data_IF_378351158034
#
_entry.id   IF_378351158034
#
_cell.length_a   1.000
_cell.length_b   1.000
_cell.length_c   1.000
_cell.angle_alpha   90.00
_cell.angle_beta   90.00
_cell.angle_gamma   90.00
#
_symmetry.space_group_name_H-M   'P 1'
#
loop_
_entity.id
_entity.type
_entity.pdbx_description
1 polymer ?
#
# COMPACT_ATOMS: atom_id res chain seq x y z
N UNK A 1 1.15 16.96 -4.65
CA UNK A 1 2.20 15.49 -4.12
C UNK A 1 3.11 15.02 -5.62
N UNK A 2 4.21 14.15 -5.47
CA UNK A 2 4.19 13.69 -6.26
C UNK A 2 4.73 12.09 -6.09
N UNK A 3 4.70 11.46 -7.20
CA UNK A 3 4.76 9.94 -6.92
C UNK A 3 5.60 8.93 -8.01
N UNK A 4 6.66 7.95 -7.09
CA UNK A 4 7.18 7.15 -7.60
C UNK A 4 7.00 5.67 -7.38
N UNK A 5 6.15 5.07 -8.87
CA UNK A 5 5.86 3.73 -8.83
C UNK A 5 6.44 2.89 -9.69
N UNK A 6 7.15 1.76 -9.24
CA UNK A 6 7.78 0.86 -9.89
C UNK A 6 7.25 0.67 -11.28
N UNK A 7 5.95 0.57 -11.73
CA UNK A 7 5.34 -0.13 -12.95
C UNK A 7 5.93 1.52 -13.91
N UNK A 8 5.63 2.71 -13.51
CA UNK A 8 5.58 4.12 -14.19
C UNK A 8 7.45 4.47 -14.25
N UNK A 9 8.19 4.39 -13.79
CA UNK A 9 9.72 4.29 -13.60
C UNK A 9 10.07 3.22 -14.28
N UNK A 10 9.70 1.78 -13.71
CA UNK A 10 10.86 0.64 -14.65
C UNK A 10 10.72 0.88 -16.33
N UNK A 11 12.22 1.23 -16.76
CA UNK A 11 12.45 0.58 -17.81
C UNK A 11 13.17 -0.62 -18.30
N UNK A 12 13.48 -1.08 -19.39
CA UNK A 12 13.83 -2.36 -19.68
C UNK A 12 15.62 -1.34 -20.09
N UNK A 13 15.64 -0.11 -20.37
CA UNK A 13 16.78 0.56 -20.72
C UNK A 13 17.42 1.06 -19.59
N UNK A 14 18.98 0.59 -19.66
CA UNK A 14 19.45 0.82 -18.94
C UNK A 14 20.27 2.47 -18.39
N UNK A 15 19.90 3.09 -17.21
CA UNK A 15 20.11 4.21 -16.72
C UNK A 15 18.76 5.30 -17.05
N UNK A 16 17.72 4.71 -17.41
CA UNK A 16 16.06 5.59 -17.83
C UNK A 16 15.43 5.50 -16.80
N UNK A 17 15.75 4.05 -15.68
CA UNK A 17 15.04 4.69 -14.50
C UNK A 17 15.51 5.53 -13.28
N UNK A 18 16.92 5.62 -13.39
CA UNK A 18 17.31 6.57 -12.72
C UNK A 18 17.25 7.94 -12.77
N UNK A 19 17.48 8.01 -14.50
CA UNK A 19 16.48 9.80 -14.73
C UNK A 19 15.56 10.22 -14.34
N UNK A 20 14.62 8.93 -14.60
CA UNK A 20 13.37 9.17 -14.15
C UNK A 20 13.04 9.37 -12.56
N UNK A 21 13.61 8.78 -11.88
CA UNK A 21 13.52 9.07 -10.66
C UNK A 21 14.13 10.12 -9.83
N UNK A 22 15.41 10.92 -11.01
CA UNK A 22 16.05 12.29 -10.84
C UNK A 22 14.75 13.30 -11.01
N UNK A 23 14.49 13.41 -12.02
CA UNK A 23 13.37 14.04 -12.75
C UNK A 23 12.25 14.45 -11.61
N UNK A 24 11.47 12.94 -11.24
CA UNK A 24 10.16 13.15 -9.98
C UNK A 24 11.19 14.18 -9.15
N UNK A 25 12.34 13.80 -8.28
CA UNK A 25 12.81 14.21 -7.19
C UNK A 25 12.84 15.85 -7.36
N UNK A 26 13.43 16.32 -8.40
CA UNK A 26 13.42 17.72 -8.62
C UNK A 26 12.56 18.60 -8.86
N UNK A 27 11.05 17.75 -9.76
CA UNK A 27 9.64 18.34 -9.68
C UNK A 27 9.23 18.76 -8.55
N UNK A 28 9.81 17.68 -7.19
CA UNK A 28 9.24 18.00 -6.04
C UNK A 28 9.67 19.00 -5.33
N UNK A 29 10.87 19.08 -5.34
CA UNK A 29 11.88 19.81 -4.65
C UNK A 29 11.52 21.23 -5.50
N UNK A 30 11.12 21.57 -6.57
CA UNK A 30 10.80 23.16 -7.19
C UNK A 30 9.57 23.18 -7.08
N UNK A 31 8.95 22.60 -6.72
CA UNK A 31 7.38 22.66 -6.07
C UNK A 31 7.44 22.78 -4.74
N UNK A 32 8.85 22.60 -3.70
CA UNK A 32 8.55 23.17 -2.34
C UNK A 32 7.37 23.57 -1.89
N UNK A 33 6.62 23.99 -0.41
CA UNK A 33 7.01 22.32 0.12
C UNK A 33 5.81 21.35 -0.07
N UNK A 34 6.66 20.52 -0.63
CA UNK A 34 5.95 19.71 -1.09
C UNK A 34 6.01 17.70 -0.33
N UNK A 35 5.15 17.11 -1.06
CA UNK A 35 4.81 15.49 -0.80
C UNK A 35 5.39 15.10 -1.88
N UNK A 36 6.49 13.87 -2.04
CA UNK A 36 6.95 12.94 -2.27
C UNK A 36 6.35 11.31 -1.60
N UNK A 37 5.43 10.36 -2.67
CA UNK A 37 5.44 9.22 -2.26
C UNK A 37 6.11 8.28 -3.51
N UNK A 38 6.58 6.93 -2.17
CA UNK A 38 6.82 6.07 -3.33
C UNK A 38 6.51 4.41 -2.71
N UNK A 39 5.94 4.17 -3.80
CA UNK A 39 5.29 2.93 -3.47
C UNK A 39 5.94 1.72 -4.29
N UNK A 40 5.93 0.48 -3.45
CA UNK A 40 7.02 -0.49 -3.73
C UNK A 40 8.35 -0.26 -3.58
N UNK A 41 8.68 -0.04 -2.96
CA UNK A 41 10.40 0.72 -2.09
C UNK A 41 11.23 -0.37 -2.48
N UNK A 42 10.66 -1.96 -2.41
CA UNK A 42 11.75 -2.90 -2.58
C UNK A 42 12.31 -3.09 -3.71
N UNK A 43 11.64 -2.41 -4.95
CA UNK A 43 11.66 -2.76 -6.24
C UNK A 43 12.95 -1.86 -6.84
N UNK A 44 13.34 -0.83 -5.68
CA UNK A 44 14.41 0.21 -5.97
C UNK A 44 15.45 0.33 -5.20
N UNK A 45 14.96 -0.64 -3.92
CA UNK A 45 15.81 -0.28 -3.11
C UNK A 45 16.38 -1.27 -2.00
N UNK A 46 16.30 -2.57 -2.76
CA UNK A 46 16.41 -3.85 -2.42
C UNK A 46 18.34 -3.93 -1.32
N UNK A 47 18.27 -4.37 -0.66
CA UNK A 47 19.84 -4.77 0.03
C UNK A 47 20.87 -5.54 -1.78
N UNK A 48 21.71 -4.34 -1.63
CA UNK A 48 22.79 -5.15 -2.78
C UNK A 48 23.35 -6.44 -2.55
N UNK A 49 22.89 -6.57 -1.41
CA UNK A 49 23.93 -7.80 -0.67
C UNK A 49 22.96 -9.08 -1.17
N UNK A 50 21.70 -9.21 -1.44
CA UNK A 50 20.72 -10.19 -1.98
C UNK A 50 20.58 -10.43 -2.97
N UNK A 51 22.14 -11.46 -3.59
CA UNK A 51 21.92 -12.27 -4.37
C UNK A 51 22.58 -12.43 -5.49
N UNK A 52 23.54 -13.76 -5.74
CA UNK A 52 24.17 -13.48 -7.01
C UNK A 52 23.68 -13.04 -8.53
N UNK A 53 24.62 -12.05 -8.35
CA UNK A 53 24.10 -11.19 -9.96
C UNK A 53 23.31 -10.09 -9.38
N UNK A 54 23.34 -9.16 -8.39
CA UNK A 54 22.97 -7.74 -8.45
C UNK A 54 23.55 -6.89 -9.65
N UNK A 55 22.59 -6.79 -10.28
CA UNK A 55 23.41 -6.02 -11.73
C UNK A 55 23.97 -4.41 -10.88
N UNK A 56 24.70 -3.81 -12.02
CA UNK A 56 25.54 -2.87 -11.64
C UNK A 56 24.46 -1.66 -11.91
N UNK A 57 23.41 -2.11 -12.28
CA UNK A 57 22.12 -0.85 -12.12
C UNK A 57 21.41 -1.23 -10.55
N UNK A 58 21.43 -2.22 -9.76
CA UNK A 58 20.44 -1.53 -8.39
C UNK A 58 21.64 -1.00 -7.56
N UNK A 59 22.93 -1.16 -7.89
CA UNK A 59 23.58 -0.21 -6.92
C UNK A 59 23.61 1.12 -6.99
N UNK A 60 23.52 1.60 -8.38
CA UNK A 60 23.51 3.02 -9.18
C UNK A 60 22.02 3.54 -8.83
N UNK A 61 21.21 2.47 -8.93
CA UNK A 61 19.54 3.09 -8.53
C UNK A 61 19.55 3.53 -6.69
N UNK A 62 19.95 2.35 -5.99
CA UNK A 62 20.09 2.85 -4.54
C UNK A 62 20.94 3.79 -4.38
N UNK A 63 22.37 4.31 -5.24
CA UNK A 63 23.55 4.87 -4.77
C UNK A 63 22.50 6.89 -5.13
N UNK A 64 21.60 6.84 -6.37
CA UNK A 64 20.55 8.15 -6.63
C UNK A 64 19.85 8.04 -5.69
N UNK A 65 19.04 7.02 -4.76
CA UNK A 65 18.52 7.45 -3.62
C UNK A 65 19.06 8.03 -2.60
N UNK A 66 19.93 7.48 -2.25
CA UNK A 66 21.15 7.27 -0.98
C UNK A 66 21.14 8.93 -1.34
N UNK A 67 21.63 9.78 -2.41
CA UNK A 67 22.13 10.87 -2.84
C UNK A 67 20.89 11.92 -2.62
N UNK A 68 19.79 11.66 -3.19
CA UNK A 68 18.19 12.45 -3.41
C UNK A 68 17.68 12.76 -2.28
N UNK A 69 17.50 11.57 -0.91
CA UNK A 69 16.65 11.68 0.11
C UNK A 69 16.64 12.60 0.36
N UNK A 70 18.15 12.96 0.94
CA UNK A 70 18.59 14.01 2.05
C UNK A 70 18.62 15.40 1.48
N UNK A 71 18.72 15.25 -0.02
CA UNK A 71 18.68 16.74 -0.57
C UNK A 71 17.55 17.10 -0.50
N UNK A 72 16.46 16.30 -0.95
CA UNK A 72 14.60 17.08 -0.69
C UNK A 72 14.14 17.28 0.49
N UNK A 73 14.40 16.48 1.37
CA UNK A 73 14.59 16.79 2.69
C UNK A 73 14.79 18.25 3.20
N UNK A 74 16.47 18.59 2.90
CA UNK A 74 16.29 20.10 2.94
C UNK A 74 15.92 20.70 2.20
N UNK A 75 15.68 20.74 1.25
CA UNK A 75 14.14 21.46 0.12
C UNK A 75 12.52 21.18 0.60
N UNK A 76 12.49 21.27 2.16
CA UNK A 76 11.38 21.20 2.55
C UNK A 76 10.64 19.84 1.75
N UNK A 77 10.45 18.63 1.19
CA UNK A 77 9.79 17.55 0.80
C UNK A 77 9.86 16.65 1.77
N UNK A 78 8.49 16.57 1.93
CA UNK A 78 8.50 15.40 2.88
C UNK A 78 8.21 13.90 2.23
N UNK A 79 8.81 12.63 2.36
CA UNK A 79 9.21 11.56 2.12
C UNK A 79 8.17 10.56 3.01
N UNK A 80 7.68 10.04 1.86
CA UNK A 80 6.90 8.98 2.59
C UNK A 80 6.90 7.34 1.42
N UNK A 81 7.63 6.66 1.95
CA UNK A 81 7.81 5.21 1.61
C UNK A 81 7.15 4.01 1.84
N UNK A 82 6.57 3.12 1.15
CA UNK A 82 6.11 1.94 1.30
C UNK A 82 6.61 0.87 0.92
N UNK A 83 6.49 -0.53 1.56
CA UNK A 83 7.16 -1.29 1.09
C UNK A 83 6.50 -2.28 2.23
N UNK A 84 5.83 -3.78 1.54
CA UNK A 84 5.96 -5.10 1.86
C UNK A 84 7.03 -6.16 2.73
N UNK A 85 8.17 -5.44 2.28
CA UNK A 85 9.28 -6.08 2.60
C UNK A 85 10.51 -5.61 2.85
N UNK A 86 10.44 -4.69 4.32
CA UNK A 86 11.66 -3.81 4.62
C UNK A 86 12.83 -4.82 4.83
N UNK A 87 12.43 -5.96 5.20
CA UNK A 87 13.70 -7.00 5.32
C UNK A 87 14.99 -7.12 3.92
N UNK A 88 14.13 -6.32 2.93
CA UNK A 88 15.06 -6.53 1.93
C UNK A 88 15.11 -5.22 1.71
N UNK A 89 15.13 -4.10 2.49
CA UNK A 89 15.49 -2.98 2.13
C UNK A 89 16.82 -2.41 2.63
N UNK A 90 17.74 -1.77 1.33
CA UNK A 90 19.02 -1.33 2.11
C UNK A 90 19.30 -0.88 3.20
N UNK A 91 19.85 -1.35 4.07
CA UNK A 91 20.09 -0.68 5.65
C UNK A 91 20.68 0.84 5.85
N UNK A 92 21.38 1.31 5.02
CA UNK A 92 21.66 2.48 4.39
C UNK A 92 20.58 3.31 4.04
N UNK A 93 19.37 2.86 3.53
CA UNK A 93 18.46 3.55 3.30
C UNK A 93 17.54 4.26 4.88
N UNK A 94 17.33 3.00 5.64
CA UNK A 94 16.80 3.28 6.62
C UNK A 94 17.70 3.73 7.85
N UNK A 95 18.39 4.39 7.79
CA UNK A 95 19.24 5.55 8.85
C UNK A 95 18.76 6.84 9.10
N UNK A 96 18.89 7.12 9.89
CA UNK A 96 18.24 8.63 10.44
C UNK A 96 18.91 9.31 9.07
N UNK A 97 18.19 10.49 8.90
CA UNK A 97 18.93 11.53 8.03
C UNK A 97 18.12 11.04 6.92
N UNK A 98 17.45 10.32 6.33
CA UNK A 98 16.72 9.66 5.05
C UNK A 98 15.47 9.44 6.08
N UNK A 99 15.27 8.03 6.33
CA UNK A 99 13.72 7.25 7.19
C UNK A 99 13.76 7.27 8.75
N UNK A 100 13.45 8.59 8.99
CA UNK A 100 13.42 8.36 10.54
C UNK A 100 12.57 7.73 11.52
N UNK A 101 11.11 7.61 10.46
CA UNK A 101 10.18 7.23 10.91
C UNK A 101 10.08 6.02 10.09
N UNK A 102 9.81 5.08 10.72
CA UNK A 102 9.07 3.28 10.66
C UNK A 102 7.79 3.17 11.20
N UNK A 103 6.63 2.93 10.34
CA UNK A 103 5.66 3.14 11.02
C UNK A 103 4.82 1.49 10.39
N UNK A 104 4.77 0.84 11.24
CA UNK A 104 4.07 -1.08 10.84
C UNK A 104 3.29 -0.38 10.57
N UNK A 105 2.45 -1.29 10.02
CA UNK A 105 0.71 -1.69 9.63
C UNK A 105 0.59 -2.52 9.82
N UNK A 106 0.12 -3.14 10.77
CA UNK A 106 -0.45 -5.10 11.27
C UNK A 106 -1.78 -4.92 10.56
N UNK A 107 -2.33 -6.11 10.92
CA UNK A 107 -3.03 -6.69 10.72
C UNK A 107 -4.34 -6.37 11.24
N UNK A 108 -5.67 -6.11 11.18
CA UNK A 108 -6.17 -4.60 11.46
C UNK A 108 -6.89 -5.42 13.12
N UNK A 109 -7.48 -5.34 14.11
CA UNK A 109 -7.82 -5.63 15.16
C UNK A 109 -9.52 -5.64 14.67
N UNK A 110 -10.03 -6.55 15.93
CA UNK A 110 -11.61 -6.29 15.60
C UNK A 110 -12.25 -4.74 15.66
N UNK A 111 -11.43 -4.39 16.95
CA UNK A 111 -11.74 -2.33 16.58
C UNK A 111 -11.74 -2.34 15.76
N UNK A 112 -10.64 -2.19 15.13
CA UNK A 112 -10.48 -1.31 13.73
C UNK A 112 -10.91 -2.26 12.73
N UNK A 113 -11.17 -3.35 12.68
CA UNK A 113 -12.13 -3.68 11.57
C UNK A 113 -13.46 -3.33 11.94
N UNK A 114 -14.53 -3.35 13.07
CA UNK A 114 -15.62 -2.41 13.36
C UNK A 114 -16.07 -1.52 12.65
N UNK A 115 -14.54 -0.47 13.25
CA UNK A 115 -14.81 0.94 13.18
C UNK A 115 -14.42 1.58 11.28
N UNK A 116 -14.19 0.61 10.65
CA UNK A 116 -13.89 0.52 9.19
C UNK A 116 -15.21 0.00 8.41
N UNK A 117 -15.44 -1.15 8.91
CA UNK A 117 -16.78 -1.82 8.33
C UNK A 117 -18.24 -0.50 8.72
N UNK A 118 -17.98 -0.16 9.88
CA UNK A 118 -18.88 1.01 10.11
C UNK A 118 -19.25 2.21 9.14
N UNK A 119 -17.86 2.93 8.89
CA UNK A 119 -17.26 3.62 8.00
C UNK A 119 -18.29 3.38 6.92
N UNK A 120 -18.04 2.30 6.10
CA UNK A 120 -17.80 1.63 4.78
C UNK A 120 -19.21 1.70 4.37
N UNK A 121 -20.03 0.69 5.19
CA UNK A 121 -21.40 0.66 5.29
C UNK A 121 -22.46 1.92 5.34
N UNK A 122 -21.98 2.96 6.21
CA UNK A 122 -22.86 3.81 6.43
C UNK A 122 -22.56 5.05 4.78
N UNK A 123 -21.61 4.19 3.95
CA UNK A 123 -21.59 5.70 3.16
C UNK A 123 -22.35 4.56 1.45
N UNK A 124 -23.33 3.56 2.31
CA UNK A 124 -24.50 2.60 1.07
C UNK A 124 -25.94 2.74 2.11
N UNK A 125 -26.69 2.62 0.69
CA UNK A 125 -28.00 2.21 1.20
C UNK A 125 -28.24 1.36 1.74
N UNK A 126 -28.56 0.83 3.32
CA UNK A 126 -28.24 -0.21 4.06
C UNK A 126 -29.26 -0.42 4.97
N UNK A 127 -29.68 -1.42 4.87
CA UNK A 127 -30.69 -1.81 6.64
C UNK A 127 -30.40 -1.65 7.35
N UNK A 128 -31.05 -1.52 8.30
CA UNK A 128 -31.05 -1.06 9.79
C UNK A 128 -30.57 -2.28 10.85
N UNK A 129 -30.02 -2.67 11.98
CA UNK A 129 -29.92 -3.39 12.20
C UNK A 129 -28.80 -4.94 12.18
N UNK A 130 -28.28 -4.47 11.11
CA UNK A 130 -26.95 -5.10 11.03
C UNK A 130 -25.48 -5.29 12.37
N UNK A 131 -25.78 -6.48 11.91
CA UNK A 131 -24.56 -7.28 13.35
C UNK A 131 -23.13 -6.71 12.71
N UNK A 132 -22.92 -5.26 12.87
CA UNK A 132 -21.34 -5.44 12.05
C UNK A 132 -20.50 -5.64 13.35
N UNK A 133 -20.78 -5.99 14.73
CA UNK A 133 -19.73 -6.23 15.54
C UNK A 133 -19.45 -8.04 15.14
N UNK A 134 -20.16 -8.97 14.78
CA UNK A 134 -20.12 -10.71 14.63
C UNK A 134 -19.55 -10.41 13.17
N UNK A 135 -19.61 -9.55 12.21
CA UNK A 135 -18.70 -9.38 11.08
C UNK A 135 -17.09 -9.07 11.36
N UNK A 136 -17.55 -8.32 12.29
CA UNK A 136 -15.70 -7.84 13.05
C UNK A 136 -15.19 -8.52 13.47
N UNK A 137 -15.67 -9.82 14.26
CA UNK A 137 -14.81 -10.80 14.58
C UNK A 137 -14.81 -11.79 13.85
N UNK A 138 -15.57 -11.93 12.79
CA UNK A 138 -15.14 -12.79 11.65
C UNK A 138 -14.05 -12.31 10.50
N UNK A 139 -13.73 -11.08 10.61
CA UNK A 139 -12.93 -10.25 9.98
C UNK A 139 -11.29 -9.68 10.49
N UNK A 140 -11.53 -9.88 11.78
CA UNK A 140 -10.18 -9.89 12.76
C UNK A 140 -9.15 -10.94 12.36
N UNK A 141 -8.15 -10.10 12.15
CA UNK A 141 -6.68 -10.93 11.60
C UNK A 141 -6.38 -10.31 9.99
N UNK A 142 -7.36 -9.72 9.24
CA UNK A 142 -7.88 -9.80 7.86
C UNK A 142 -6.57 -8.38 7.52
N UNK A 143 -6.22 -8.58 6.46
CA UNK A 143 -5.79 -6.69 6.17
C UNK A 143 -7.07 -5.77 5.87
N UNK A 144 -6.74 -4.36 5.75
CA UNK A 144 -8.14 -3.49 5.70
C UNK A 144 -8.68 -3.93 4.03
N UNK A 145 -8.06 -4.07 3.08
CA UNK A 145 -7.89 -4.22 1.80
C UNK A 145 -9.42 -5.01 1.64
N UNK A 146 -9.47 -6.66 2.70
CA UNK A 146 -10.11 -8.02 2.40
C UNK A 146 -11.75 -7.22 3.37
N UNK A 147 -11.64 -5.95 4.20
CA UNK A 147 -12.59 -5.58 4.73
C UNK A 147 -13.19 -4.25 3.53
N UNK A 148 -12.82 -3.85 2.86
CA UNK A 148 -13.35 -3.30 2.05
C UNK A 148 -13.76 -3.68 0.73
N UNK A 149 -13.13 -4.89 0.57
CA UNK A 149 -13.23 -5.82 -0.78
C UNK A 149 -15.03 -6.44 -0.09
N UNK A 150 -14.53 -7.01 1.12
CA UNK A 150 -16.23 -7.50 0.99
C UNK A 150 -17.38 -6.73 1.41
N UNK A 151 -16.96 -5.33 1.49
CA UNK A 151 -18.63 -4.76 2.09
C UNK A 151 -18.92 -3.99 0.46
N UNK A 152 -17.83 -4.01 -0.84
CA UNK A 152 -18.14 -3.59 -1.79
C UNK A 152 -18.82 -4.55 -2.52
N UNK A 153 -18.72 -6.03 -2.46
CA UNK A 153 -18.86 -7.27 -2.84
C UNK A 153 -20.48 -7.80 -2.67
N UNK A 154 -20.17 -7.63 -0.82
CA UNK A 154 -21.84 -7.36 -0.55
C UNK A 154 -22.78 -6.39 -1.43
N UNK A 155 -22.47 -5.47 -1.69
CA UNK A 155 -23.25 -4.10 -2.50
C UNK A 155 -23.07 -4.63 -3.59
N UNK A 156 -22.25 -5.42 -4.63
CA UNK A 156 -22.29 -5.75 -5.43
C UNK A 156 -23.81 -7.24 -5.49
N UNK A 157 -23.51 -7.58 -4.72
CA UNK A 157 -24.68 -8.74 -4.68
C UNK A 157 -25.78 -8.78 -4.49
N UNK A 158 -26.19 -7.23 -3.63
CA UNK A 158 -27.15 -6.84 -3.41
C UNK A 158 -28.11 -6.23 -5.00
N UNK A 159 -27.12 -5.25 -5.39
CA UNK A 159 -27.52 -5.10 -6.32
C UNK A 159 -28.01 -6.18 -7.76
N UNK A 160 -27.25 -7.17 -7.71
CA UNK A 160 -27.56 -8.09 -8.75
C UNK A 160 -28.62 -8.97 -8.23
N UNK A 161 -29.06 -8.62 -6.97
CA UNK A 161 -30.56 -9.53 -6.57
C UNK A 161 -31.34 -8.18 -6.85
N UNK A 162 -31.33 -7.20 -7.21
CA UNK A 162 -32.03 -6.14 -7.48
C UNK A 162 -32.49 -5.43 -6.45
N UNK A 163 -31.67 -5.50 -4.90
CA UNK A 163 -32.22 -4.99 -3.88
C UNK A 163 -31.25 -3.40 -3.49
N UNK A 164 -32.46 -2.59 -3.76
CA UNK A 164 -31.65 -0.83 -3.26
C UNK A 164 -30.86 -0.72 -1.90
N UNK A 165 -30.57 -1.94 -1.26
CA UNK A 165 -30.01 -1.54 0.19
C UNK A 165 -29.53 -2.99 0.36
N UNK A 166 -28.38 -2.78 1.16
CA UNK A 166 -26.88 -3.90 1.62
C UNK A 166 -27.66 -4.57 3.12
N UNK A 167 -27.83 -5.76 2.94
CA UNK A 167 -28.10 -6.85 4.08
C UNK A 167 -27.26 -7.51 5.02
N UNK A 168 -27.32 -8.09 5.95
CA UNK A 168 -26.31 -8.81 7.03
C UNK A 168 -26.19 -9.97 6.00
N UNK A 169 -27.23 -10.49 4.93
CA UNK A 169 -27.52 -11.85 4.36
C UNK A 169 -25.98 -11.38 2.99
N UNK A 170 -26.37 -10.50 2.52
CA UNK A 170 -24.86 -9.74 1.27
C UNK A 170 -23.48 -10.09 1.93
N UNK A 171 -23.20 -9.30 3.07
CA UNK A 171 -21.95 -9.38 3.49
C UNK A 171 -21.63 -10.66 3.74
N UNK A 172 -22.36 -11.70 4.72
CA UNK A 172 -21.88 -12.50 5.10
C UNK A 172 -21.65 -13.63 3.45
N UNK A 173 -22.65 -13.85 2.51
CA UNK A 173 -22.48 -13.70 1.26
C UNK A 173 -20.80 -13.24 0.52
N UNK A 174 -20.70 -12.33 0.43
CA UNK A 174 -19.10 -12.01 0.25
C UNK A 174 -18.09 -12.13 0.98
N UNK A 175 -18.43 -12.81 2.38
CA UNK A 175 -17.06 -13.14 3.08
C UNK A 175 -16.80 -14.93 2.65
N UNK A 176 -18.02 -15.68 2.62
CA UNK A 176 -18.03 -16.91 2.40
C UNK A 176 -17.15 -16.90 1.22
N UNK A 177 -17.57 -15.88 -0.56
CA UNK A 177 -16.96 -16.07 -1.57
C UNK A 177 -15.15 -15.39 -1.34
N UNK A 178 -14.86 -14.75 -0.35
CA UNK A 178 -13.51 -14.46 -0.51
C UNK A 178 -12.77 -15.74 0.51
N UNK A 179 -13.24 -16.31 1.37
CA UNK A 179 -12.72 -17.61 2.13
C UNK A 179 -12.33 -18.64 1.01
N UNK A 180 -13.36 -18.67 -0.07
CA UNK A 180 -13.03 -19.59 -0.86
C UNK A 180 -11.78 -19.38 -1.73
N UNK A 181 -11.85 -18.16 -2.63
CA UNK A 181 -10.66 -17.66 -3.30
C UNK A 181 -9.19 -17.98 -2.18
N UNK A 182 -9.18 -17.87 -0.86
CA UNK A 182 -8.05 -17.78 -0.25
C UNK A 182 -7.34 -19.16 -0.13
N UNK A 183 -7.75 -19.80 0.00
CA UNK A 183 -7.77 -21.30 0.24
C UNK A 183 -7.23 -21.60 -1.18
N UNK A 184 -7.46 -21.59 -2.41
CA UNK A 184 -6.74 -21.84 -3.12
C UNK A 184 -5.75 -20.99 -4.17
N UNK A 185 -4.93 -20.33 -3.20
CA UNK A 185 -3.48 -19.24 -3.18
C UNK A 185 -2.82 -19.56 -1.72
N UNK A 186 -2.86 -21.07 -1.57
CA UNK A 186 -1.68 -21.22 -0.55
C UNK A 186 -0.91 -21.92 -1.51
N UNK A 187 0.33 -21.25 -1.74
CA UNK A 187 1.55 -22.21 -2.17
C UNK A 187 2.16 -23.90 -1.74
#
# INVERSE_FOLDING_TARGET
>A
SFAIEASSVASPYIHETSKKVAEVFEKAMKSAPSVLVIDEMESFLADRQMGAGSSHHRVEEVAEFLRRIPEAIKNQVLIVSMTNRIEMIDPAILRRGRFDHVIKVDMASEVEVKALLEKLINELPREEGMDVRGLAKKLQGRCRSDVAFIVREGARLAARSGASKIDQGNLLRALESAGARGEENKP
#
